data_IF_472673867551
#
_entry.id   IF_472673867551
#
_cell.length_a   1.000
_cell.length_b   1.000
_cell.length_c   1.000
_cell.angle_alpha   90.00
_cell.angle_beta   90.00
_cell.angle_gamma   90.00
#
_symmetry.space_group_name_H-M   'P 1'
#
loop_
_entity.id
_entity.type
_entity.pdbx_description
1 polymer ?
#
# COMPACT_ATOMS: atom_id res chain seq x y z
N UNK A 1 -16.86 -7.79 11.79
CA UNK A 1 -15.65 -7.69 11.93
C UNK A 1 -14.74 -7.91 10.63
N UNK A 2 -14.85 -6.68 10.26
CA UNK A 2 -14.24 -6.15 8.86
C UNK A 2 -12.93 -5.47 9.03
N UNK A 3 -12.20 -5.88 9.85
CA UNK A 3 -11.16 -4.32 10.01
C UNK A 3 -9.59 -4.90 9.37
N UNK A 4 -9.64 -6.06 9.01
CA UNK A 4 -8.48 -6.57 8.39
C UNK A 4 -8.15 -7.01 6.70
N UNK A 5 -9.22 -6.09 6.48
CA UNK A 5 -9.65 -6.42 4.60
C UNK A 5 -9.14 -5.15 3.91
N UNK A 6 -7.95 -5.50 3.39
CA UNK A 6 -6.80 -4.26 2.80
C UNK A 6 -8.17 -4.23 1.34
N UNK A 7 -8.72 -4.83 0.94
CA UNK A 7 -9.36 -4.92 -0.30
C UNK A 7 -10.52 -4.19 -0.33
N UNK A 8 -11.42 -3.93 1.19
CA UNK A 8 -12.43 -2.72 1.35
C UNK A 8 -11.65 -1.38 1.56
N UNK A 9 -10.39 -1.34 2.01
CA UNK A 9 -9.56 0.02 1.97
C UNK A 9 -9.35 0.07 0.74
N UNK A 10 -8.52 -0.50 -0.30
CA UNK A 10 -8.20 -0.09 -1.59
C UNK A 10 -9.62 0.35 -2.95
N UNK A 11 -10.99 -0.41 -2.31
CA UNK A 11 -11.91 0.33 -3.06
C UNK A 11 -12.06 1.63 -2.81
N UNK A 12 -12.01 2.21 -1.59
CA UNK A 12 -12.49 3.01 -1.27
C UNK A 12 -11.06 4.55 -1.55
N UNK A 13 -10.15 3.93 -1.31
CA UNK A 13 -9.15 4.74 -1.80
C UNK A 13 -8.84 4.11 -3.73
N UNK A 14 -9.92 4.55 -4.29
CA UNK A 14 -9.89 3.96 -5.95
C UNK A 14 -9.82 5.21 -6.82
N UNK A 15 -8.86 5.63 -7.65
CA UNK A 15 -9.31 6.19 -8.91
C UNK A 15 -11.33 6.71 -9.65
N UNK A 16 -11.89 5.10 -9.47
CA UNK A 16 -13.34 4.69 -9.59
C UNK A 16 -13.67 5.97 -8.48
N UNK A 17 -13.73 5.71 -6.98
CA UNK A 17 -14.14 6.80 -6.16
C UNK A 17 -14.13 8.13 -6.45
N UNK A 18 -12.73 8.57 -6.40
CA UNK A 18 -12.38 9.70 -6.87
C UNK A 18 -13.16 10.30 -8.25
N UNK A 19 -12.88 9.81 -9.15
CA UNK A 19 -13.77 10.00 -10.14
C UNK A 19 -15.33 10.50 -9.93
N UNK A 20 -16.01 9.32 -8.87
CA UNK A 20 -17.62 9.53 -8.79
C UNK A 20 -17.46 11.09 -7.69
N UNK A 21 -16.67 11.09 -6.72
CA UNK A 21 -17.38 12.37 -6.07
C UNK A 21 -17.06 13.36 -6.86
N UNK A 22 -15.98 13.54 -7.66
CA UNK A 22 -16.01 14.78 -8.65
C UNK A 22 -17.04 14.79 -9.65
N UNK A 23 -17.66 13.66 -10.22
CA UNK A 23 -18.80 13.98 -11.16
C UNK A 23 -20.19 14.39 -10.28
N UNK A 24 -20.71 13.94 -9.19
CA UNK A 24 -21.38 14.18 -7.88
C UNK A 24 -21.28 15.67 -7.81
N UNK A 25 -20.11 16.68 -7.43
CA UNK A 25 -19.68 17.44 -7.09
C UNK A 25 -19.93 18.65 -8.28
N UNK A 26 -19.97 18.30 -9.37
CA UNK A 26 -20.11 18.92 -10.81
C UNK A 26 -21.59 19.31 -10.54
N UNK A 27 -22.45 18.50 -9.75
CA UNK A 27 -23.81 18.49 -10.02
C UNK A 27 -24.41 19.26 -8.65
N UNK A 28 -23.82 19.72 -7.57
CA UNK A 28 -24.27 20.34 -6.63
C UNK A 28 -24.40 18.92 -5.36
N UNK A 29 -24.41 18.56 -5.74
CA UNK A 29 -24.99 16.89 -4.81
C UNK A 29 -23.72 17.08 -3.36
N UNK A 30 -22.25 17.50 -3.51
CA UNK A 30 -20.87 17.65 -2.61
C UNK A 30 -20.56 19.00 -2.69
N UNK A 31 -20.60 19.58 -1.49
CA UNK A 31 -19.73 20.82 -1.45
C UNK A 31 -18.51 21.09 -1.92
N UNK A 32 -18.42 21.48 -2.89
CA UNK A 32 -17.08 21.54 -3.99
C UNK A 32 -16.00 22.20 -2.81
N UNK A 33 -15.69 22.76 -2.15
CA UNK A 33 -14.47 23.01 -1.40
C UNK A 33 -13.71 21.58 -0.16
N UNK A 34 -14.94 20.98 0.32
CA UNK A 34 -14.65 19.73 0.87
C UNK A 34 -14.15 18.76 0.20
N UNK A 35 -14.81 18.40 -0.78
CA UNK A 35 -14.79 17.38 -2.17
C UNK A 35 -13.31 17.66 -2.63
N UNK A 36 -13.27 18.93 -3.12
CA UNK A 36 -11.59 19.10 -3.38
C UNK A 36 -10.63 18.23 -2.47
N UNK A 37 -10.47 18.45 -1.37
CA UNK A 37 -9.71 17.96 -0.58
C UNK A 37 -9.99 15.76 -0.74
N UNK A 38 -11.02 15.90 -0.38
CA UNK A 38 -11.22 14.20 -0.52
C UNK A 38 -10.79 13.52 -1.67
N UNK A 39 -10.95 14.07 -2.80
CA UNK A 39 -10.43 13.78 -4.18
C UNK A 39 -9.00 13.67 -4.56
N UNK A 40 -8.58 15.04 -4.04
CA UNK A 40 -6.96 14.71 -4.34
C UNK A 40 -6.14 13.84 -3.32
N UNK A 41 -6.74 14.05 -1.89
CA UNK A 41 -6.43 12.83 -1.00
C UNK A 41 -6.59 11.22 -1.89
N UNK A 42 -7.50 11.17 -2.29
CA UNK A 42 -7.97 10.18 -2.69
C UNK A 42 -7.10 9.10 -3.94
N UNK A 43 -6.75 10.19 -4.73
CA UNK A 43 -6.03 9.74 -5.75
C UNK A 43 -4.62 9.34 -5.17
N UNK A 44 -4.00 10.71 -4.30
CA UNK A 44 -2.89 10.43 -4.04
C UNK A 44 -2.76 9.12 -3.02
N UNK A 45 -3.84 8.58 -1.96
CA UNK A 45 -3.57 7.46 -1.66
C UNK A 45 -3.63 6.31 -3.48
N UNK A 46 -4.28 5.68 -3.82
CA UNK A 46 -4.83 5.35 -4.84
C UNK A 46 -3.03 5.21 -5.49
N UNK A 47 -2.71 6.41 -6.37
CA UNK A 47 -1.48 6.38 -7.04
C UNK A 47 0.06 5.95 -5.97
N UNK A 48 -0.09 6.18 -4.81
CA UNK A 48 1.25 5.76 -4.35
C UNK A 48 1.04 3.82 -3.41
N UNK A 49 -0.46 3.72 -3.36
CA UNK A 49 -0.36 2.39 -3.20
C UNK A 49 -0.16 1.32 -4.30
N UNK A 50 -0.55 1.90 -5.54
CA UNK A 50 -0.72 1.39 -6.94
C UNK A 50 1.18 1.10 -7.74
N UNK A 51 2.31 2.03 -6.64
CA UNK A 51 3.62 2.53 -7.58
C UNK A 51 4.37 1.53 -5.99
N UNK A 52 3.37 1.36 -5.05
CA UNK A 52 3.93 0.28 -4.02
C UNK A 52 3.93 -1.14 -3.94
N UNK A 53 2.82 -1.53 -4.99
CA UNK A 53 2.06 -2.41 -4.96
C UNK A 53 2.57 -3.11 -6.70
N UNK A 54 3.93 -2.82 -7.39
CA UNK A 54 3.86 -3.19 -8.86
C UNK A 54 3.44 -4.65 -8.73
N UNK A 55 3.00 -5.38 -9.45
CA UNK A 55 3.23 -6.95 -9.60
C UNK A 55 4.24 -7.22 -10.47
N UNK A 56 3.19 -6.97 -11.73
CA UNK A 56 3.91 -7.76 -13.52
C UNK A 56 4.84 -6.54 -14.00
N UNK A 57 6.37 -7.67 -14.74
CA UNK A 57 7.19 -6.91 -15.07
C UNK A 57 7.13 -5.95 -15.95
N UNK A 58 6.19 -5.70 -16.54
CA UNK A 58 5.75 -4.37 -17.93
C UNK A 58 5.43 -3.26 -16.62
N UNK A 59 4.79 -3.69 -15.44
CA UNK A 59 4.63 -2.31 -14.47
C UNK A 59 5.74 -1.85 -13.72
N UNK A 60 6.66 -3.30 -13.17
CA UNK A 60 7.82 -2.87 -12.75
C UNK A 60 8.18 -1.97 -12.80
N UNK A 61 8.94 -1.58 -11.39
CA UNK A 61 9.84 -0.14 -11.50
C UNK A 61 11.39 0.03 -12.05
N UNK A 62 11.58 0.99 -12.80
CA UNK A 62 12.41 1.33 -13.55
C UNK A 62 13.27 2.37 -13.25
N UNK A 63 14.48 2.38 -13.59
CA UNK A 63 15.43 3.85 -13.66
C UNK A 63 14.26 4.99 -14.25
N UNK A 64 14.15 6.35 -13.51
CA UNK A 64 13.47 6.82 -13.80
C UNK A 64 11.53 7.05 -14.50
N UNK A 65 11.14 5.98 -13.89
CA UNK A 65 9.62 5.14 -13.82
C UNK A 65 9.09 6.45 -13.14
N UNK A 66 7.96 6.75 -13.74
CA UNK A 66 7.10 7.80 -13.05
C UNK A 66 6.58 7.20 -11.73
N UNK A 67 6.65 5.82 -11.28
CA UNK A 67 6.43 5.47 -9.59
C UNK A 67 7.43 5.64 -8.70
N UNK A 68 8.15 6.30 -9.49
CA UNK A 68 9.47 6.88 -8.47
C UNK A 68 9.22 8.32 -8.35
N UNK A 69 8.36 8.71 -8.88
CA UNK A 69 8.36 10.46 -8.79
C UNK A 69 6.66 10.75 -8.00
N UNK A 70 5.97 9.29 -8.17
CA UNK A 70 4.71 9.61 -7.14
C UNK A 70 5.48 9.45 -5.67
N UNK A 71 6.22 8.36 -5.53
CA UNK A 71 6.65 7.88 -3.72
C UNK A 71 7.21 9.34 -3.79
N UNK A 72 8.42 10.20 -4.45
CA UNK A 72 8.94 11.26 -4.12
C UNK A 72 7.66 12.35 -3.60
N UNK A 73 7.14 12.88 -4.71
CA UNK A 73 6.07 13.39 -4.34
C UNK A 73 4.76 13.33 -2.69
N UNK A 74 4.59 11.87 -2.76
CA UNK A 74 4.32 11.84 -1.84
C UNK A 74 4.86 12.19 -0.44
N UNK A 75 5.91 11.89 -0.26
CA UNK A 75 6.97 12.43 1.03
C UNK A 75 6.63 13.65 0.95
N UNK A 76 6.95 14.43 -0.32
CA UNK A 76 6.82 15.85 -0.01
C UNK A 76 5.40 16.47 0.54
N UNK A 77 4.28 15.73 -0.29
CA UNK A 77 2.89 16.33 0.15
C UNK A 77 2.79 15.73 1.87
N UNK A 78 3.65 14.76 2.27
CA UNK A 78 3.07 14.36 3.58
C UNK A 78 4.21 15.16 4.35
N UNK A 79 5.00 15.40 4.53
CA UNK A 79 5.82 17.02 4.83
C UNK A 79 5.11 17.95 4.95
N UNK A 80 4.32 18.22 3.87
CA UNK A 80 3.66 19.88 3.66
C UNK A 80 2.64 19.55 4.45
N UNK A 81 1.82 18.31 4.86
CA UNK A 81 0.26 18.23 5.32
C UNK A 81 0.78 18.02 6.97
N UNK A 82 2.12 17.38 7.24
CA UNK A 82 2.51 17.96 8.85
C UNK A 82 3.14 19.04 9.00
N UNK A 83 3.42 20.00 8.25
CA UNK A 83 3.59 21.45 8.29
C UNK A 83 2.16 22.02 8.72
N UNK A 84 1.54 21.73 8.01
CA UNK A 84 0.28 22.74 8.37
C UNK A 84 -0.18 22.06 9.55
N UNK A 85 -0.10 21.02 10.12
CA UNK A 85 -0.54 20.54 11.83
C UNK A 85 0.51 21.48 12.36
N UNK A 86 1.82 21.59 12.11
CA UNK A 86 2.73 22.09 13.03
C UNK A 86 2.13 23.99 13.42
N UNK A 87 2.14 24.57 11.97
CA UNK A 87 1.85 25.41 12.17
C UNK A 87 0.25 26.05 12.95
N UNK A 88 -0.43 24.95 13.02
CA UNK A 88 -1.54 25.60 13.80
C UNK A 88 -3.06 25.84 12.67
N UNK A 89 -2.82 25.18 11.54
CA UNK A 89 -3.87 25.36 10.69
C UNK A 89 -4.45 24.33 10.14
N UNK A 90 -4.42 23.06 10.59
CA UNK A 90 -5.25 22.40 11.28
C UNK A 90 -5.46 21.60 12.15
N UNK A 91 -6.36 20.72 12.89
CA UNK A 91 -6.03 20.21 14.49
C UNK A 91 -5.55 18.55 13.77
N UNK A 92 -5.32 18.38 14.87
CA UNK A 92 -4.65 16.72 15.04
C UNK A 92 -5.48 15.84 14.77
N UNK A 93 -6.93 15.77 14.71
CA UNK A 93 -7.29 14.61 14.38
C UNK A 93 -8.15 14.99 12.37
N UNK A 94 -7.38 15.75 12.29
CA UNK A 94 -7.08 16.24 10.58
C UNK A 94 -5.65 15.25 9.89
N UNK A 95 -4.88 15.26 10.97
CA UNK A 95 -3.89 14.30 10.54
C UNK A 95 -3.74 13.03 10.78
N UNK A 96 -3.00 12.21 10.50
CA UNK A 96 -2.34 11.03 10.63
C UNK A 96 -1.90 10.57 12.24
N UNK A 97 -1.99 9.22 12.72
CA UNK A 97 -1.68 9.00 13.83
C UNK A 97 0.36 9.06 13.64
N UNK A 98 0.92 9.63 14.73
CA UNK A 98 2.52 9.73 14.43
C UNK A 98 3.02 8.77 14.29
N UNK A 99 2.55 7.69 14.39
CA UNK A 99 3.65 6.17 14.04
C UNK A 99 3.14 5.32 13.35
N UNK A 100 1.81 5.99 12.39
CA UNK A 100 1.32 5.67 11.14
C UNK A 100 1.76 7.07 10.13
N UNK A 101 2.26 7.61 10.53
CA UNK A 101 3.02 8.69 9.69
C UNK A 101 4.23 8.59 9.25
N UNK A 102 5.24 8.46 10.85
CA UNK A 102 6.34 8.24 10.16
C UNK A 102 6.88 6.53 9.67
N UNK A 103 5.69 5.61 10.05
CA UNK A 103 5.73 4.39 9.34
C UNK A 103 5.66 4.56 8.03
N UNK A 104 4.66 5.31 7.27
CA UNK A 104 4.55 5.41 5.94
C UNK A 104 5.77 6.14 5.42
N UNK A 105 6.62 6.96 6.17
CA UNK A 105 7.91 7.72 5.45
C UNK A 105 8.60 6.63 5.43
N UNK A 106 9.16 5.95 6.59
CA UNK A 106 10.20 4.72 6.70
C UNK A 106 10.18 3.88 5.40
N UNK A 107 8.57 3.71 5.14
CA UNK A 107 8.44 2.65 4.42
C UNK A 107 8.83 3.05 2.97
N UNK A 108 8.13 4.14 2.44
CA UNK A 108 8.72 4.81 1.56
C UNK A 108 10.17 5.18 1.19
N UNK A 109 10.80 5.66 1.75
CA UNK A 109 12.07 5.84 1.52
C UNK A 109 12.38 4.66 1.32
N UNK A 110 12.22 3.46 2.12
CA UNK A 110 13.11 2.35 2.12
C UNK A 110 12.63 2.00 1.11
N UNK A 111 11.62 1.98 0.37
CA UNK A 111 11.32 1.15 -0.97
C UNK A 111 12.00 2.01 -2.16
N UNK A 112 12.16 3.04 -2.28
CA UNK A 112 12.78 3.94 -2.45
C UNK A 112 14.28 3.59 -3.08
N UNK A 113 15.29 3.45 -1.83
CA UNK A 113 16.55 3.64 -1.48
C UNK A 113 16.78 1.47 -1.45
N UNK A 114 15.97 0.39 -1.19
CA UNK A 114 16.53 -0.62 -2.12
C UNK A 114 16.03 -1.09 -3.57
N UNK A 115 15.10 0.02 -3.97
CA UNK A 115 14.84 0.00 -5.60
C UNK A 115 16.29 0.65 -6.15
N UNK A 116 16.30 1.64 -5.85
CA UNK A 116 18.01 2.63 -6.42
C UNK A 116 18.69 1.53 -6.20
N UNK A 117 18.73 0.68 -5.33
CA UNK A 117 20.34 -0.33 -5.10
C UNK A 117 20.29 -1.00 -6.28
N UNK A 118 18.85 -1.81 -6.44
CA UNK A 118 18.64 -2.54 -6.98
C UNK A 118 18.73 -2.61 -8.45
N UNK A 119 18.37 -1.59 -8.57
CA UNK A 119 18.48 -1.41 -10.16
C UNK A 119 20.14 -0.26 -10.52
N UNK A 120 20.50 0.02 -9.64
CA UNK A 120 22.04 0.34 -9.95
C UNK A 120 23.58 -0.33 -9.74
N UNK A 121 23.22 -0.80 -8.40
CA UNK A 121 24.38 -1.44 -8.12
C UNK A 121 24.03 -3.07 -8.30
N UNK A 122 23.00 -3.66 -8.27
CA UNK A 122 22.66 -5.24 -8.38
C UNK A 122 22.36 -5.40 -10.17
N UNK A 123 22.45 -4.35 -10.69
CA UNK A 123 22.01 -4.59 -12.38
C UNK A 123 20.48 -5.28 -12.72
N UNK A 124 19.51 -5.27 -12.08
CA UNK A 124 18.57 -5.62 -11.92
C UNK A 124 17.76 -4.58 -13.13
N UNK A 125 17.13 -4.98 -14.19
CA UNK A 125 16.48 -4.46 -15.22
C UNK A 125 15.37 -3.96 -14.49
N UNK A 126 14.23 -3.88 -13.81
CA UNK A 126 13.17 -3.61 -13.23
C UNK A 126 13.13 -4.39 -11.65
N UNK A 127 11.80 -3.57 -11.15
CA UNK A 127 12.24 -4.55 -9.80
C UNK A 127 10.66 -3.84 -9.08
N UNK A 128 9.91 -5.17 -9.75
CA UNK A 128 8.27 -5.49 -8.93
C UNK A 128 8.12 -4.95 -7.36
N UNK A 129 7.89 -4.03 -7.42
CA UNK A 129 7.37 -3.45 -5.64
C UNK A 129 6.55 -4.56 -5.08
N UNK A 130 5.88 -5.09 -5.39
CA UNK A 130 4.80 -5.96 -4.68
C UNK A 130 5.89 -7.16 -3.91
N UNK A 131 6.91 -7.31 -4.29
CA UNK A 131 7.73 -8.39 -3.63
C UNK A 131 8.28 -7.90 -2.36
N UNK A 132 7.99 -6.88 -1.70
CA UNK A 132 8.59 -6.00 -0.75
C UNK A 132 7.48 -6.24 0.49
N UNK A 133 6.38 -6.07 0.28
CA UNK A 133 5.19 -6.79 1.28
C UNK A 133 5.32 -8.23 1.77
N UNK A 134 4.40 -8.61 3.25
CA UNK A 134 4.39 -9.53 3.37
C UNK A 134 3.29 -10.23 3.01
N UNK A 135 2.50 -10.04 2.09
CA UNK A 135 1.36 -10.66 1.09
C UNK A 135 1.96 -12.44 1.04
N UNK A 136 3.42 -12.69 0.69
CA UNK A 136 3.76 -13.92 0.30
C UNK A 136 3.62 -14.98 1.72
N UNK A 137 4.08 -14.07 2.90
CA UNK A 137 4.17 -14.54 3.91
C UNK A 137 2.42 -15.40 4.39
N UNK A 138 1.67 -14.13 4.42
CA UNK A 138 0.20 -14.14 5.17
C UNK A 138 -0.13 -14.94 4.01
N UNK A 139 -0.18 -15.23 2.65
CA UNK A 139 -0.95 -16.33 1.65
C UNK A 139 -0.02 -17.73 2.40
N UNK A 140 1.16 -17.83 2.65
CA UNK A 140 1.79 -18.74 3.11
C UNK A 140 1.16 -19.50 4.31
N UNK A 141 0.49 -18.52 5.37
CA UNK A 141 -0.23 -18.82 6.45
C UNK A 141 -1.58 -19.14 5.97
N UNK A 142 -2.12 -19.04 5.01
CA UNK A 142 -3.77 -18.95 5.05
C UNK A 142 -3.54 -20.67 4.51
N UNK A 143 -2.94 -20.91 3.68
CA UNK A 143 -2.10 -22.22 3.04
C UNK A 143 -2.33 -23.30 3.97
N UNK A 144 -1.22 -22.87 5.07
CA UNK A 144 -1.43 -23.68 6.19
C UNK A 144 -2.84 -24.03 6.83
N UNK A 145 -3.18 -22.77 7.07
CA UNK A 145 -4.28 -22.96 8.19
C UNK A 145 -5.74 -24.31 7.37
N UNK A 146 -5.62 -23.65 5.79
CA UNK A 146 -6.49 -24.55 5.01
C UNK A 146 -6.18 -25.94 4.87
N UNK A 147 -4.76 -26.50 4.84
CA UNK A 147 -4.44 -27.21 5.06
C UNK A 147 -5.05 -28.34 6.42
N UNK A 148 -4.83 -27.71 7.38
CA UNK A 148 -5.70 -28.39 8.60
C UNK A 148 -7.16 -28.16 8.90
N UNK A 149 -7.72 -28.67 7.58
CA UNK A 149 -9.39 -28.74 7.55
C UNK A 149 -10.04 -27.69 9.02
N UNK A 150 -11.10 -28.16 9.15
CA UNK A 150 -12.13 -27.57 10.53
C UNK A 150 -11.03 -26.94 11.63
N UNK A 151 -9.94 -27.08 11.55
CA UNK A 151 -8.36 -26.83 12.56
C UNK A 151 -8.32 -25.33 11.99
N UNK A 152 -8.80 -23.97 12.24
CA UNK A 152 -8.47 -22.96 12.07
C UNK A 152 -7.34 -22.49 12.74
N UNK A 153 -7.15 -23.22 13.87
CA UNK A 153 -6.12 -22.30 15.15
C UNK A 153 -5.41 -23.89 14.75
N UNK A 154 -3.84 -24.10 13.67
CA UNK A 154 -3.26 -24.72 14.27
C UNK A 154 -2.02 -24.61 14.86
N UNK A 155 -2.09 -25.74 16.21
CA UNK A 155 -1.01 -25.45 17.11
C UNK A 155 0.58 -26.03 16.37
N UNK A 156 1.36 -25.43 17.38
CA UNK A 156 2.73 -25.36 16.48
C UNK A 156 2.63 -26.44 15.63
N UNK A 157 2.78 -27.97 16.63
CA UNK A 157 3.56 -29.11 16.00
C UNK A 157 1.87 -29.88 14.51
N UNK A 158 1.15 -29.50 14.47
CA UNK A 158 0.11 -29.47 12.95
C UNK A 158 0.96 -28.48 12.09
N UNK A 159 1.36 -27.28 12.24
CA UNK A 159 1.91 -26.52 11.72
C UNK A 159 2.96 -27.00 10.87
N UNK A 160 4.17 -27.60 11.56
CA UNK A 160 5.70 -28.36 11.56
C UNK A 160 4.89 -29.33 10.47
N UNK A 161 4.14 -30.19 10.61
CA UNK A 161 3.56 -31.16 9.75
C UNK A 161 3.27 -30.76 8.68
N UNK A 162 2.27 -29.63 8.36
CA UNK A 162 1.76 -29.04 7.37
C UNK A 162 2.98 -28.51 6.42
N UNK A 163 4.07 -27.77 7.22
CA UNK A 163 5.40 -26.79 6.58
C UNK A 163 6.28 -27.99 5.69
N UNK A 164 6.33 -29.18 6.31
CA UNK A 164 7.49 -30.41 6.11
C UNK A 164 6.30 -30.84 4.85
N UNK A 165 5.55 -31.37 4.81
CA UNK A 165 4.05 -32.12 3.33
C UNK A 165 4.39 -31.31 2.48
N UNK A 166 4.49 -29.84 2.48
CA UNK A 166 4.42 -28.87 1.22
C UNK A 166 5.23 -29.11 0.16
N UNK A 167 6.32 -29.20 0.70
CA UNK A 167 7.56 -29.68 -0.50
C UNK A 167 7.62 -31.28 -1.23
N UNK A 168 6.43 -31.67 -0.75
CA UNK A 168 6.32 -33.03 -1.60
C UNK A 168 5.37 -32.98 -2.98
N UNK A 169 4.59 -31.61 -3.18
CA UNK A 169 3.57 -31.83 -3.70
C UNK A 169 3.86 -30.51 -5.03
N UNK A 170 4.74 -30.52 -4.80
CA UNK A 170 5.48 -29.31 -6.08
C UNK A 170 6.89 -29.60 -6.96
N UNK A 171 6.82 -31.21 -7.21
CA UNK A 171 7.07 -31.60 -8.55
C UNK A 171 6.12 -32.57 -9.73
#
# INVERSE_FOLDING_TARGET
MDLMRVKLATQVFSRSMASAVKYYTQRNVFNGAEAAGTIAFTERMNDLFDAMNRRHPSEAMRKGSKDISVMIESLQWLDEWERELLSGDIIKDMFLTPSTAEGLRVTILSTLDLTERLLTECGFKCVPTAKFNQDPVERFFGKSRQAGGDNDHLICRPFFNCTECSPCTAS
#
